data_IF_047299094648
#
_entry.id   IF_047299094648
#
_cell.length_a   1.000
_cell.length_b   1.000
_cell.length_c   1.000
_cell.angle_alpha   90.00
_cell.angle_beta   90.00
_cell.angle_gamma   90.00
#
_symmetry.space_group_name_H-M   'P 1'
#
loop_
_entity.id
_entity.type
_entity.pdbx_description
1 polymer ?
#
# COMPACT_ATOMS: atom_id res chain seq x y z
N UNK A 1 -33.05 -21.66 -7.97
CA UNK A 1 -32.19 -21.40 -9.15
C UNK A 1 -31.84 -21.82 -10.30
N UNK A 2 -31.32 -23.08 -10.24
CA UNK A 2 -31.35 -23.71 -11.70
C UNK A 2 -32.36 -24.02 -12.45
N UNK A 3 -33.91 -23.67 -12.17
CA UNK A 3 -35.18 -23.57 -12.64
C UNK A 3 -35.27 -22.46 -12.98
N UNK A 4 -34.75 -21.22 -12.20
CA UNK A 4 -34.96 -19.52 -12.74
C UNK A 4 -34.62 -18.86 -13.65
N UNK A 5 -33.40 -19.68 -13.90
CA UNK A 5 -31.99 -19.39 -15.18
C UNK A 5 -32.66 -19.75 -16.34
N UNK A 6 -33.52 -20.89 -16.86
CA UNK A 6 -34.31 -20.82 -17.99
C UNK A 6 -35.46 -20.16 -18.20
N UNK A 7 -36.03 -20.17 -17.52
CA UNK A 7 -37.44 -19.59 -17.72
C UNK A 7 -36.81 -17.52 -17.48
N UNK A 8 -35.72 -17.57 -16.98
CA UNK A 8 -35.70 -16.17 -17.02
C UNK A 8 -35.02 -15.93 -18.32
N UNK A 9 -34.32 -16.47 -19.02
CA UNK A 9 -33.82 -16.58 -20.60
C UNK A 9 -34.52 -16.40 -21.29
N UNK A 10 -35.72 -17.61 -21.44
CA UNK A 10 -37.25 -17.39 -22.36
C UNK A 10 -38.11 -15.89 -22.17
N UNK A 11 -37.87 -15.25 -20.90
CA UNK A 11 -38.55 -13.56 -20.69
C UNK A 11 -37.54 -13.01 -21.11
N UNK A 12 -36.39 -13.10 -21.91
CA UNK A 12 -35.60 -12.07 -22.08
C UNK A 12 -35.28 -12.05 -23.78
N UNK A 13 -35.05 -10.63 -23.48
CA UNK A 13 -34.94 -10.16 -25.26
C UNK A 13 -33.24 -10.84 -25.86
N UNK A 14 -33.78 -12.09 -27.13
CA UNK A 14 -32.61 -12.28 -27.45
C UNK A 14 -31.15 -11.64 -27.52
N UNK A 15 -31.32 -10.03 -27.34
CA UNK A 15 -29.88 -9.25 -27.82
C UNK A 15 -29.52 -9.37 -26.42
N UNK A 16 -29.91 -9.62 -25.26
CA UNK A 16 -29.38 -9.87 -24.01
C UNK A 16 -28.97 -10.58 -23.81
N UNK A 17 -27.52 -10.54 -23.02
CA UNK A 17 -26.45 -11.58 -21.83
C UNK A 17 -27.26 -11.79 -21.01
N UNK A 18 -27.39 -13.39 -20.24
CA UNK A 18 -27.65 -13.61 -19.27
C UNK A 18 -26.07 -13.91 -18.51
N UNK A 19 -26.06 -13.22 -17.58
CA UNK A 19 -24.72 -13.57 -17.01
C UNK A 19 -24.96 -13.68 -15.63
N UNK A 20 -24.00 -14.89 -14.60
CA UNK A 20 -24.15 -15.23 -13.15
C UNK A 20 -22.67 -14.98 -12.43
N UNK A 21 -23.17 -14.59 -11.22
CA UNK A 21 -22.13 -14.40 -10.48
C UNK A 21 -22.05 -15.39 -9.51
N UNK A 22 -20.49 -15.95 -9.97
CA UNK A 22 -20.06 -17.02 -8.72
C UNK A 22 -18.68 -16.85 -7.71
N UNK A 23 -19.34 -17.03 -6.51
CA UNK A 23 -18.00 -17.32 -5.59
C UNK A 23 -17.35 -18.79 -5.92
N UNK A 24 -16.52 -18.18 -4.79
CA UNK A 24 -15.43 -20.00 -4.69
C UNK A 24 -16.81 -20.78 -4.14
N UNK A 25 -17.41 -20.73 -3.56
CA UNK A 25 -18.26 -21.73 -2.99
C UNK A 25 -19.32 -22.36 -4.19
N UNK A 26 -19.96 -21.71 -4.84
CA UNK A 26 -20.58 -21.99 -6.08
C UNK A 26 -19.78 -22.81 -7.34
N UNK A 27 -18.32 -22.47 -7.15
CA UNK A 27 -17.52 -23.39 -8.02
C UNK A 27 -17.43 -24.76 -7.69
N UNK A 28 -17.87 -24.89 -6.19
CA UNK A 28 -17.33 -26.48 -5.72
C UNK A 28 -19.09 -27.01 -5.45
N UNK A 29 -20.08 -26.60 -6.25
CA UNK A 29 -21.52 -27.66 -6.77
C UNK A 29 -21.41 -28.26 -6.88
N UNK A 30 -21.52 -29.57 -6.85
CA UNK A 30 -22.13 -30.24 -7.83
C UNK A 30 -23.19 -30.05 -8.97
N UNK A 31 -22.97 -30.63 -10.05
CA UNK A 31 -24.25 -30.71 -11.73
C UNK A 31 -24.16 -28.95 -11.67
N UNK A 32 -23.16 -27.86 -11.74
CA UNK A 32 -22.91 -26.71 -11.56
C UNK A 32 -23.11 -26.48 -13.49
N UNK A 33 -22.55 -27.19 -14.13
CA UNK A 33 -22.41 -26.85 -15.50
C UNK A 33 -23.36 -27.13 -16.10
N UNK A 34 -24.60 -27.75 -15.73
CA UNK A 34 -25.71 -28.01 -16.41
C UNK A 34 -27.00 -26.96 -15.41
N UNK A 35 -26.49 -26.11 -14.36
CA UNK A 35 -27.18 -25.33 -13.77
C UNK A 35 -27.31 -23.99 -14.82
N UNK A 36 -26.27 -24.04 -15.15
CA UNK A 36 -25.11 -22.55 -15.90
C UNK A 36 -25.92 -23.28 -17.33
N UNK A 37 -26.23 -23.78 -17.71
CA UNK A 37 -26.99 -23.92 -19.45
C UNK A 37 -27.82 -22.91 -20.04
N UNK A 38 -28.73 -22.14 -19.17
CA UNK A 38 -28.88 -21.09 -20.03
C UNK A 38 -28.74 -19.91 -20.00
N UNK A 39 -26.99 -19.73 -19.02
CA UNK A 39 -26.23 -18.98 -19.59
C UNK A 39 -25.22 -18.29 -20.34
N UNK A 40 -25.29 -17.16 -20.50
CA UNK A 40 -24.39 -16.77 -21.79
C UNK A 40 -22.45 -16.50 -21.00
N UNK A 41 -22.84 -16.44 -20.25
CA UNK A 41 -21.40 -15.79 -19.52
C UNK A 41 -21.40 -16.35 -17.87
N UNK A 42 -20.12 -16.50 -17.32
CA UNK A 42 -20.17 -16.49 -15.71
C UNK A 42 -19.06 -15.25 -15.30
N UNK A 43 -19.42 -14.76 -14.44
CA UNK A 43 -18.55 -13.80 -13.80
C UNK A 43 -18.05 -14.37 -12.23
N UNK A 44 -16.24 -14.72 -12.07
CA UNK A 44 -16.21 -15.41 -10.98
C UNK A 44 -15.57 -14.31 -10.02
N UNK A 45 -16.45 -13.98 -9.05
CA UNK A 45 -15.68 -13.28 -7.96
C UNK A 45 -14.87 -14.42 -6.85
N UNK A 46 -13.40 -13.89 -7.09
CA UNK A 46 -12.76 -14.88 -6.23
C UNK A 46 -11.83 -14.55 -5.33
N UNK A 47 -12.36 -13.65 -5.02
CA UNK A 47 -12.23 -12.51 -3.31
C UNK A 47 -13.27 -12.51 -2.69
N UNK A 48 -13.03 -11.67 -1.59
CA UNK A 48 -14.31 -11.68 -0.18
C UNK A 48 -13.59 -12.20 0.92
N UNK A 49 -13.56 -11.15 1.81
CA UNK A 49 -13.09 -12.21 3.00
C UNK A 49 -14.70 -12.10 4.07
N UNK A 50 -15.96 -13.14 4.02
CA UNK A 50 -17.09 -12.94 4.94
C UNK A 50 -16.94 -12.70 6.14
N UNK A 51 -17.03 -11.93 6.79
CA UNK A 51 -17.25 -12.02 8.43
C UNK A 51 -17.48 -13.18 8.92
N UNK A 52 -16.13 -13.77 9.63
CA UNK A 52 -16.10 -15.15 10.12
C UNK A 52 -15.64 -16.56 9.08
N UNK A 53 -15.13 -15.93 7.87
CA UNK A 53 -14.27 -16.93 6.82
C UNK A 53 -13.20 -16.83 8.01
N UNK A 54 -11.98 -17.92 7.86
CA UNK A 54 -10.85 -18.34 8.26
C UNK A 54 -9.65 -16.88 7.93
N UNK A 55 -9.17 -16.55 9.03
CA UNK A 55 -7.81 -15.24 8.52
C UNK A 55 -7.50 -15.42 7.51
N UNK A 56 -6.55 -17.00 6.74
CA UNK A 56 -5.97 -16.94 5.72
C UNK A 56 -6.52 -16.80 4.46
N UNK A 57 -8.06 -16.78 4.17
CA UNK A 57 -8.21 -16.18 2.85
C UNK A 57 -7.63 -14.48 2.69
N UNK A 58 -6.58 -14.60 1.99
CA UNK A 58 -6.02 -13.62 1.16
C UNK A 58 -7.33 -12.90 0.43
N UNK A 59 -7.31 -11.48 -0.02
CA UNK A 59 -7.85 -10.98 -0.88
C UNK A 59 -7.44 -11.10 -2.07
N UNK A 60 -6.35 -11.88 -2.68
CA UNK A 60 -5.42 -12.56 -3.78
C UNK A 60 -4.54 -13.63 -3.39
N UNK A 61 -5.46 -14.62 -3.64
CA UNK A 61 -5.23 -16.21 -3.53
C UNK A 61 -4.88 -16.64 -4.84
N UNK A 62 -3.72 -16.26 -5.33
CA UNK A 62 -3.48 -16.29 -7.01
C UNK A 62 -3.66 -18.18 -6.99
N UNK A 63 -3.20 -18.92 -6.12
CA UNK A 63 -3.77 -20.15 -6.65
C UNK A 63 -4.70 -20.97 -6.44
N UNK A 64 -5.28 -20.30 -5.61
CA UNK A 64 -6.80 -20.27 -5.54
C UNK A 64 -7.47 -20.18 -7.15
N UNK A 65 -7.01 -18.36 -7.47
CA UNK A 65 -7.90 -18.10 -8.98
C UNK A 65 -7.39 -19.12 -9.61
N UNK A 66 -6.18 -19.43 -9.85
CA UNK A 66 -5.06 -20.43 -10.63
C UNK A 66 -6.59 -21.72 -10.65
N UNK A 67 -7.08 -22.45 -9.89
CA UNK A 67 -7.84 -23.61 -9.21
C UNK A 67 -9.15 -23.45 -9.81
N UNK A 68 -9.57 -22.35 -9.71
CA UNK A 68 -11.31 -21.81 -10.15
C UNK A 68 -11.00 -21.71 -11.43
N UNK A 69 -10.01 -21.08 -12.17
CA UNK A 69 -9.93 -21.25 -13.74
C UNK A 69 -10.13 -22.44 -14.25
N UNK A 70 -9.29 -23.45 -14.11
CA UNK A 70 -9.65 -24.83 -14.18
C UNK A 70 -10.67 -25.07 -14.06
N UNK A 71 -11.87 -25.16 -12.95
CA UNK A 71 -12.78 -25.66 -12.66
C UNK A 71 -13.77 -24.67 -13.47
N UNK A 72 -13.64 -23.43 -13.97
CA UNK A 72 -14.69 -22.62 -15.12
C UNK A 72 -14.66 -23.43 -16.46
N UNK A 73 -13.13 -23.73 -16.80
CA UNK A 73 -12.93 -24.54 -17.92
C UNK A 73 -13.64 -26.16 -18.17
N UNK A 74 -13.99 -26.63 -17.21
CA UNK A 74 -14.77 -27.49 -17.11
C UNK A 74 -16.09 -27.41 -16.87
N UNK A 75 -16.71 -26.17 -16.19
CA UNK A 75 -18.23 -26.32 -16.48
C UNK A 75 -18.74 -25.79 -18.26
N UNK A 76 -17.63 -25.36 -18.95
CA UNK A 76 -17.50 -24.81 -19.96
C UNK A 76 -18.54 -23.85 -20.55
N UNK A 77 -18.85 -22.75 -19.54
CA UNK A 77 -19.00 -21.76 -19.99
C UNK A 77 -17.92 -20.20 -20.45
N UNK A 78 -18.46 -19.80 -21.14
CA UNK A 78 -17.52 -18.06 -20.98
C UNK A 78 -17.85 -17.68 -19.76
N UNK A 79 -16.10 -17.26 -19.43
CA UNK A 79 -16.41 -16.58 -18.20
C UNK A 79 -15.23 -15.55 -17.90
N UNK A 80 -15.71 -14.54 -17.10
CA UNK A 80 -14.33 -13.20 -16.62
C UNK A 80 -14.01 -13.96 -15.14
N UNK A 81 -12.84 -13.53 -15.10
CA UNK A 81 -12.58 -13.36 -13.71
C UNK A 81 -12.69 -12.14 -13.14
N UNK A 82 -12.89 -11.92 -11.92
CA UNK A 82 -13.66 -11.09 -11.07
C UNK A 82 -11.92 -10.60 -10.22
N UNK A 83 -11.02 -9.81 -9.80
CA UNK A 83 -10.03 -9.32 -9.28
C UNK A 83 -10.95 -8.21 -8.23
N UNK A 84 -10.50 -8.18 -6.78
CA UNK A 84 -10.40 -6.97 -6.39
C UNK A 84 -9.38 -6.19 -6.14
N UNK A 85 -9.91 -4.85 -6.46
CA UNK A 85 -8.90 -3.94 -6.43
C UNK A 85 -9.06 -2.94 -5.20
N UNK A 86 -10.24 -2.98 -4.13
CA UNK A 86 -10.71 -3.30 -3.21
C UNK A 86 -10.21 -3.36 -1.49
N UNK A 87 -9.43 -2.57 -0.96
CA UNK A 87 -8.46 -2.70 0.15
C UNK A 87 -10.10 -2.92 1.76
N UNK A 88 -9.51 -3.61 2.67
CA UNK A 88 -10.18 -3.88 3.43
C UNK A 88 -9.62 -3.94 4.99
N UNK A 89 -10.29 -3.28 5.71
CA UNK A 89 -9.64 -3.36 7.39
C UNK A 89 -10.78 -3.90 8.05
N UNK A 90 -10.16 -5.08 8.71
CA UNK A 90 -10.87 -5.35 9.79
C UNK A 90 -10.09 -5.11 11.31
N UNK A 91 -10.76 -4.96 11.90
CA UNK A 91 -10.89 -4.90 13.58
C UNK A 91 -11.00 -6.44 14.40
N UNK A 92 -10.19 -6.54 14.68
CA UNK A 92 -10.71 -7.94 15.63
C UNK A 92 -9.89 -7.29 17.69
N UNK A 93 -11.50 -7.52 18.18
CA UNK A 93 -11.58 -7.38 19.53
C UNK A 93 -11.05 -8.68 20.73
N UNK A 94 -10.83 -8.66 21.96
CA UNK A 94 -10.26 -9.65 22.92
C UNK A 94 -11.87 -10.50 22.42
N UNK A 95 -12.98 -10.38 23.01
CA UNK A 95 -13.88 -10.65 22.58
C UNK A 95 -14.12 -11.89 21.10
N UNK A 96 -13.19 -11.67 20.33
CA UNK A 96 -13.44 -12.18 19.13
C UNK A 96 -14.50 -11.67 18.05
N UNK A 97 -14.91 -10.10 18.86
CA UNK A 97 -15.42 -9.38 18.04
C UNK A 97 -14.52 -9.28 16.81
N UNK A 98 -15.50 -9.45 15.50
CA UNK A 98 -14.73 -8.72 14.15
C UNK A 98 -15.86 -7.74 13.73
N UNK A 99 -15.14 -6.58 13.27
CA UNK A 99 -15.80 -5.35 12.37
C UNK A 99 -14.84 -5.57 11.26
N UNK A 100 -15.23 -5.06 10.30
CA UNK A 100 -14.93 -4.49 8.50
C UNK A 100 -15.10 -3.25 7.94
N UNK A 101 -14.04 -2.72 7.43
CA UNK A 101 -15.05 -1.24 7.00
C UNK A 101 -13.70 -1.30 5.80
N UNK A 102 -13.94 -0.39 4.68
CA UNK A 102 -13.33 0.02 3.44
C UNK A 102 -13.48 1.08 3.19
N UNK A 103 -13.97 2.24 3.78
CA UNK A 103 -14.44 3.55 3.30
C UNK A 103 -13.43 4.47 4.09
N UNK A 104 -13.10 4.62 5.02
CA UNK A 104 -12.64 5.85 6.15
C UNK A 104 -10.64 5.92 6.69
N UNK A 105 -10.47 4.43 7.04
CA UNK A 105 -9.36 4.36 7.26
C UNK A 105 -7.96 4.08 5.93
N UNK A 106 -7.17 5.13 6.39
CA UNK A 106 -5.96 5.18 5.10
C UNK A 106 -5.25 4.48 6.34
N UNK A 107 -3.98 3.99 5.64
CA UNK A 107 -2.58 2.84 6.03
C UNK A 107 -1.87 4.17 6.76
N UNK A 108 -1.53 5.71 6.49
CA UNK A 108 -0.48 6.30 6.60
C UNK A 108 -1.61 7.17 8.13
N UNK A 109 -2.60 7.15 8.00
CA UNK A 109 -3.03 7.49 9.78
C UNK A 109 -2.94 5.93 10.78
N UNK A 110 -3.19 5.13 9.87
CA UNK A 110 -2.47 3.98 11.01
C UNK A 110 -1.26 4.25 11.63
N UNK A 111 -0.33 4.28 10.30
CA UNK A 111 1.15 3.93 11.09
C UNK A 111 1.44 5.26 11.38
N UNK A 112 1.22 6.23 11.69
CA UNK A 112 1.33 7.97 12.74
C UNK A 112 0.56 7.59 14.05
N UNK A 113 -0.40 6.95 14.43
CA UNK A 113 -1.00 6.76 15.61
C UNK A 113 0.41 6.09 15.93
N UNK A 114 0.90 6.44 17.21
CA UNK A 114 1.47 6.57 18.45
C UNK A 114 1.63 5.17 19.05
N UNK A 115 -0.24 4.82 19.15
CA UNK A 115 -0.66 3.55 19.93
C UNK A 115 -0.81 2.56 19.11
N UNK A 116 -0.43 2.47 18.25
CA UNK A 116 -0.77 1.16 17.10
C UNK A 116 1.05 0.98 17.18
N UNK A 117 0.66 -0.50 17.20
CA UNK A 117 2.04 -0.90 16.57
C UNK A 117 2.11 -1.85 15.43
N UNK A 118 3.18 -1.55 14.60
CA UNK A 118 2.51 -2.71 13.36
C UNK A 118 3.68 -3.93 13.36
N UNK A 119 2.71 -4.94 13.73
CA UNK A 119 3.72 -6.66 14.41
C UNK A 119 3.65 -7.11 12.89
N UNK A 120 3.31 -7.27 11.90
CA UNK A 120 3.31 -7.88 10.38
C UNK A 120 3.15 -6.99 9.35
N UNK A 121 4.44 -7.27 8.10
CA UNK A 121 3.83 -6.99 7.18
C UNK A 121 4.09 -8.68 6.86
N UNK A 122 2.80 -9.18 5.70
CA UNK A 122 3.43 -10.43 5.64
C UNK A 122 3.82 -10.95 4.00
N UNK A 123 5.12 -11.22 3.71
CA UNK A 123 4.82 -12.01 2.57
C UNK A 123 4.86 -13.50 2.38
N UNK A 124 4.21 -13.91 2.46
CA UNK A 124 3.47 -15.65 2.04
C UNK A 124 3.86 -15.75 0.99
N UNK A 125 4.51 -16.93 -0.03
CA UNK A 125 4.57 -17.42 -0.97
C UNK A 125 3.17 -17.93 -1.38
N UNK A 126 2.74 -17.11 -2.53
CA UNK A 126 1.06 -16.93 -3.00
C UNK A 126 0.65 -16.13 -2.99
N UNK A 127 0.65 -15.52 -1.51
CA UNK A 127 -0.42 -14.27 -1.05
C UNK A 127 0.11 -13.01 -0.99
N UNK A 128 -0.45 -11.75 -1.09
CA UNK A 128 -0.56 -10.40 -1.19
C UNK A 128 0.17 -9.98 -0.24
N UNK A 129 1.73 -9.15 -0.10
CA UNK A 129 2.47 -8.47 0.06
C UNK A 129 1.75 -7.18 1.00
N UNK A 130 0.39 -7.12 0.54
CA UNK A 130 -0.24 -5.70 1.55
C UNK A 130 -1.21 -5.98 2.38
N UNK A 131 -0.68 -7.00 3.34
CA UNK A 131 -1.52 -7.27 4.39
C UNK A 131 -0.70 -6.72 5.43
N UNK A 132 -1.26 -5.60 6.32
CA UNK A 132 -0.55 -5.52 7.49
C UNK A 132 -1.35 -5.53 9.16
N UNK A 133 -0.72 -5.82 10.11
CA UNK A 133 -1.50 -6.22 11.31
C UNK A 133 -1.07 -5.28 12.40
N UNK A 134 -1.91 -4.55 12.60
CA UNK A 134 -1.77 -3.28 14.08
C UNK A 134 -2.04 -3.94 15.23
N UNK A 135 -1.54 -3.63 16.41
CA UNK A 135 -1.83 -4.00 17.61
C UNK A 135 -1.57 -2.73 18.54
N UNK A 136 -3.10 -2.45 19.16
CA UNK A 136 -3.20 -0.83 19.83
C UNK A 136 -2.42 -1.41 21.38
N UNK A 137 -1.37 -0.87 21.57
CA UNK A 137 -0.87 -0.59 22.76
C UNK A 137 -1.50 0.12 23.88
N UNK A 138 -2.66 0.78 23.69
CA UNK A 138 -3.48 1.63 24.76
C UNK A 138 -4.73 1.73 23.98
N UNK A 139 -5.82 2.00 24.84
CA UNK A 139 -7.09 2.61 24.19
C UNK A 139 -6.82 3.84 23.19
N UNK A 140 -7.37 3.53 21.48
CA UNK A 140 -7.45 4.22 20.58
C UNK A 140 -8.40 4.54 20.00
N UNK A 141 -8.74 5.39 18.82
CA UNK A 141 -10.01 5.62 17.86
C UNK A 141 -9.16 5.49 17.25
N UNK A 142 -9.30 4.88 16.16
CA UNK A 142 -9.20 4.50 14.25
C UNK A 142 -10.10 4.09 13.58
N UNK A 143 -10.71 5.44 12.58
CA UNK A 143 -12.00 6.25 12.16
C UNK A 143 -13.10 6.09 12.54
N UNK A 144 -13.78 5.24 12.85
CA UNK A 144 -15.30 5.04 13.32
C UNK A 144 -15.39 3.99 14.50
N UNK A 145 -13.96 3.09 15.14
CA UNK A 145 -13.78 1.69 16.01
C UNK A 145 -12.92 2.68 17.06
N UNK A 146 -12.98 1.99 18.19
CA UNK A 146 -12.77 2.28 19.56
C UNK A 146 -11.78 0.89 19.74
N UNK A 147 -10.73 0.68 20.17
CA UNK A 147 -9.75 -0.02 20.10
C UNK A 147 -9.74 0.05 21.80
N UNK A 148 -9.54 -1.20 21.99
CA UNK A 148 -8.69 -1.16 23.80
C UNK A 148 -7.54 -2.26 23.46
N UNK A 149 -6.47 -2.00 24.66
CA UNK A 149 -5.27 -2.24 24.52
C UNK A 149 -5.22 -3.78 24.40
N UNK A 150 -4.74 -4.24 23.34
CA UNK A 150 -4.10 -5.38 22.21
C UNK A 150 -5.28 -5.72 21.36
N UNK A 151 -6.19 -4.87 21.35
CA UNK A 151 -6.42 -5.28 19.89
C UNK A 151 -6.02 -5.69 18.76
N UNK A 152 -6.50 -5.64 17.73
CA UNK A 152 -5.63 -5.54 16.41
C UNK A 152 -6.26 -5.21 15.42
N UNK A 153 -5.86 -4.74 14.52
CA UNK A 153 -6.39 -3.79 12.83
C UNK A 153 -5.81 -4.27 12.19
N UNK A 154 -6.36 -5.06 10.99
CA UNK A 154 -5.84 -5.91 10.02
C UNK A 154 -6.08 -5.22 8.14
N UNK A 155 -5.54 -4.90 7.71
CA UNK A 155 -5.56 -4.06 6.85
C UNK A 155 -4.97 -5.35 5.80
N UNK A 156 -6.06 -5.27 4.48
CA UNK A 156 -5.59 -5.92 2.74
C UNK A 156 -5.90 -4.76 1.51
N UNK A 157 -4.39 -5.11 1.01
CA UNK A 157 -4.79 -3.91 -0.05
C UNK A 157 -4.07 -4.75 -1.23
N UNK A 158 -4.91 -4.50 -2.17
CA UNK A 158 -4.57 -4.43 -3.40
C UNK A 158 -3.56 -3.63 -3.97
N UNK A 159 -1.99 -4.57 -4.34
CA UNK A 159 -0.93 -3.77 -5.05
C UNK A 159 -1.01 -3.89 -6.48
N UNK A 160 -0.15 -2.93 -7.41
CA UNK A 160 -0.27 -2.91 -8.38
C UNK A 160 0.66 -4.31 -9.38
N UNK A 161 1.66 -4.86 -8.41
CA UNK A 161 1.88 -6.10 -8.56
C UNK A 161 1.29 -7.50 -8.31
N UNK A 162 0.27 -7.34 -7.77
CA UNK A 162 -0.69 -8.08 -7.95
C UNK A 162 -1.43 -8.08 -9.29
N UNK A 163 -2.10 -7.06 -9.29
CA UNK A 163 -2.46 -7.07 -11.08
C UNK A 163 -2.06 -7.50 -12.20
N UNK A 164 -0.80 -7.15 -12.12
CA UNK A 164 0.74 -7.97 -13.68
C UNK A 164 0.57 -9.18 -13.18
N UNK A 165 0.53 -9.93 -11.61
CA UNK A 165 0.79 -11.06 -11.29
C UNK A 165 -0.36 -11.54 -12.36
N UNK A 166 -1.03 -11.61 -11.50
CA UNK A 166 -3.08 -11.76 -12.21
C UNK A 166 -2.72 -12.06 -13.66
N UNK A 167 -2.37 -10.40 -14.14
CA UNK A 167 -2.44 -10.65 -15.76
C UNK A 167 -1.87 -11.79 -16.33
N UNK A 168 -0.67 -11.66 -15.84
CA UNK A 168 0.99 -12.74 -16.26
C UNK A 168 0.24 -14.26 -16.25
N UNK A 169 -0.39 -14.28 -15.33
CA UNK A 169 -1.02 -16.05 -14.85
C UNK A 169 -2.06 -16.01 -15.96
N UNK A 170 -3.01 -15.12 -15.95
CA UNK A 170 -3.89 -15.09 -16.89
C UNK A 170 -3.21 -15.43 -18.30
N UNK A 171 -2.43 -14.65 -18.13
CA UNK A 171 -2.05 -14.69 -20.02
C UNK A 171 -1.22 -16.24 -20.35
N UNK A 172 -0.93 -16.83 -19.17
CA UNK A 172 -0.22 -18.51 -18.80
C UNK A 172 -1.07 -19.54 -19.30
N UNK A 173 -2.74 -19.11 -18.78
CA UNK A 173 -3.30 -19.91 -18.78
C UNK A 173 -4.28 -20.45 -19.68
N UNK A 174 -3.78 -21.42 -20.24
CA UNK A 174 -4.56 -22.23 -21.57
C UNK A 174 -5.99 -22.51 -21.62
N UNK A 175 -6.81 -21.28 -21.40
CA UNK A 175 -8.55 -21.49 -21.52
C UNK A 175 -9.08 -21.16 -22.94
N UNK A 176 -9.50 -21.81 -23.11
CA UNK A 176 -10.98 -21.32 -24.35
C UNK A 176 -11.65 -20.57 -24.38
N UNK A 177 -12.25 -21.01 -22.97
CA UNK A 177 -13.38 -19.93 -22.91
C UNK A 177 -13.17 -18.54 -21.72
N UNK A 178 -12.11 -18.24 -21.66
CA UNK A 178 -11.70 -17.39 -20.63
C UNK A 178 -11.97 -16.12 -21.79
N UNK A 179 -13.22 -14.66 -21.19
CA UNK A 179 -13.62 -13.50 -22.11
C UNK A 179 -12.24 -12.58 -21.58
N UNK A 180 -11.80 -12.69 -20.46
CA UNK A 180 -10.95 -11.82 -20.02
C UNK A 180 -10.79 -11.66 -18.17
N UNK A 181 -10.40 -10.46 -17.67
CA UNK A 181 -10.49 -10.02 -15.67
C UNK A 181 -10.92 -8.67 -15.90
N UNK A 182 -12.30 -8.60 -14.94
CA UNK A 182 -12.61 -7.83 -14.84
C UNK A 182 -12.35 -7.32 -12.95
N UNK A 183 -12.03 -6.05 -13.17
CA UNK A 183 -11.72 -5.38 -11.88
C UNK A 183 -12.83 -4.91 -10.98
N UNK A 184 -12.77 -5.47 -10.35
CA UNK A 184 -14.22 -5.16 -8.85
C UNK A 184 -14.04 -4.24 -7.52
N UNK A 185 -14.08 -2.39 -7.83
CA UNK A 185 -14.86 -2.17 -8.16
C UNK A 185 -14.05 -0.69 -8.55
N UNK A 186 -14.24 -0.02 -9.44
CA UNK A 186 -14.05 1.46 -9.63
C UNK A 186 -14.37 2.42 -8.18
N UNK A 187 -12.95 2.35 -7.28
CA UNK A 187 -13.07 2.76 -5.58
C UNK A 187 -13.54 4.38 -5.63
N UNK A 188 -14.96 4.89 -4.83
CA UNK A 188 -15.37 5.74 -4.15
C UNK A 188 -14.25 7.03 -3.87
N UNK A 189 -14.16 7.91 -4.10
CA UNK A 189 -13.25 9.39 -3.88
C UNK A 189 -12.54 9.24 -2.29
N UNK A 190 -13.71 8.14 -1.45
CA UNK A 190 -13.40 8.30 0.21
C UNK A 190 -12.65 6.37 0.12
N UNK A 191 -12.23 5.93 -0.51
CA UNK A 191 -12.04 4.60 -0.24
C UNK A 191 -10.32 4.80 -0.23
N UNK A 192 -9.69 5.30 0.66
CA UNK A 192 -8.01 5.24 0.50
C UNK A 192 -7.69 4.13 0.95
N UNK A 193 -8.09 2.98 1.02
CA UNK A 193 -7.28 1.86 0.96
C UNK A 193 -7.27 0.94 -0.28
N UNK A 194 -8.69 1.14 -1.00
CA UNK A 194 -8.33 0.69 -2.12
C UNK A 194 -7.21 1.44 -3.26
N UNK A 195 -7.25 0.74 -4.13
CA UNK A 195 -6.40 1.22 -5.77
C UNK A 195 -7.16 2.07 -6.35
N UNK A 196 -6.41 3.32 -6.98
CA UNK A 196 -7.47 4.35 -7.35
C UNK A 196 -7.37 3.47 -9.27
N UNK A 197 -8.22 4.42 -9.80
CA UNK A 197 -8.24 4.11 -11.48
C UNK A 197 -7.11 4.51 -11.87
N UNK A 198 -5.89 5.19 -11.91
CA UNK A 198 -4.73 5.61 -12.38
C UNK A 198 -3.70 4.75 -12.13
N UNK A 199 -3.82 3.85 -10.64
CA UNK A 199 -2.83 2.79 -10.69
C UNK A 199 -3.22 1.65 -10.82
N UNK A 200 -4.52 1.27 -11.48
CA UNK A 200 -5.16 0.18 -11.96
C UNK A 200 -4.77 0.39 -13.87
N UNK A 201 -4.68 1.41 -14.30
CA UNK A 201 -4.18 1.77 -15.58
C UNK A 201 -2.70 1.39 -15.11
N UNK A 202 -1.70 2.02 -14.72
CA UNK A 202 -0.36 2.07 -14.40
C UNK A 202 -0.08 0.31 -14.36
N UNK A 203 -0.56 -0.24 -13.67
CA UNK A 203 -0.99 -2.05 -13.60
C UNK A 203 -0.56 -2.58 -15.29
N UNK A 204 -1.74 -1.92 -15.69
CA UNK A 204 -2.13 -2.09 -16.98
C UNK A 204 -1.13 -1.90 -18.30
N UNK A 205 0.15 -0.60 -18.03
CA UNK A 205 0.83 -0.30 -18.79
C UNK A 205 2.34 -1.32 -19.05
N UNK A 206 2.56 -1.44 -20.28
CA UNK A 206 3.89 -2.26 -20.63
C UNK A 206 5.12 -1.97 -19.29
N UNK A 207 5.50 -0.65 -19.08
CA UNK A 207 6.49 -0.38 -17.88
C UNK A 207 5.37 -0.20 -16.45
N UNK A 208 5.69 -1.05 -15.84
CA UNK A 208 4.71 -0.47 -14.35
C UNK A 208 5.17 0.77 -14.16
N UNK A 209 4.48 1.56 -13.53
CA UNK A 209 4.59 2.81 -12.57
C UNK A 209 5.55 2.69 -11.24
N UNK A 210 6.70 3.87 -10.87
CA UNK A 210 7.18 3.40 -9.84
C UNK A 210 6.89 4.69 -9.20
N UNK A 211 7.55 4.49 -7.58
CA UNK A 211 7.00 6.25 -7.08
C UNK A 211 8.43 6.50 -7.80
N UNK A 212 7.73 8.64 -7.63
CA UNK A 212 8.60 9.22 -8.25
C UNK A 212 8.85 10.16 -7.18
N UNK A 213 10.11 9.89 -6.23
CA UNK A 213 10.54 10.33 -5.24
C UNK A 213 11.44 11.60 -5.39
N UNK A 214 11.13 12.68 -4.44
CA UNK A 214 12.13 13.88 -4.85
C UNK A 214 12.29 14.41 -3.82
N UNK A 215 13.52 14.83 -3.17
CA UNK A 215 13.66 15.29 -2.40
C UNK A 215 14.13 17.02 -2.17
N UNK A 216 13.93 17.66 -2.46
CA UNK A 216 14.15 19.19 -2.10
C UNK A 216 14.00 19.93 -0.57
N UNK A 217 15.23 20.78 -0.60
CA UNK A 217 16.01 21.03 0.76
C UNK A 217 15.89 23.07 0.21
N UNK A 218 15.05 23.66 1.10
CA UNK A 218 14.74 25.02 1.10
C UNK A 218 15.43 25.73 2.29
N UNK A 219 15.84 26.67 2.13
CA UNK A 219 16.72 27.67 3.36
C UNK A 219 15.33 28.83 3.38
N UNK A 220 14.78 28.73 4.91
CA UNK A 220 13.78 29.54 5.42
C UNK A 220 14.48 30.74 5.62
N UNK A 221 15.78 30.68 6.78
CA UNK A 221 16.54 31.63 7.18
C UNK A 221 18.18 31.40 7.23
N UNK A 222 18.72 32.53 7.23
CA UNK A 222 19.90 32.57 6.86
C UNK A 222 20.75 33.49 8.35
N UNK A 223 21.39 33.27 9.21
CA UNK A 223 21.88 33.81 9.99
C UNK A 223 23.59 33.66 9.59
N UNK A 224 24.33 34.28 10.52
CA UNK A 224 25.35 34.05 10.32
C UNK A 224 26.30 32.93 10.72
N UNK A 225 25.75 32.30 11.44
CA UNK A 225 26.02 31.09 12.01
C UNK A 225 25.31 30.02 12.63
N UNK A 226 24.20 30.19 11.47
CA UNK A 226 23.08 29.10 11.29
C UNK A 226 22.31 29.17 10.29
N UNK A 227 22.09 27.97 9.89
CA UNK A 227 20.65 28.01 8.45
C UNK A 227 19.76 27.79 9.10
N UNK A 228 18.36 27.50 9.17
CA UNK A 228 17.70 27.20 9.38
C UNK A 228 16.45 26.44 7.54
N UNK A 229 16.73 25.38 7.88
CA UNK A 229 16.32 24.50 6.55
C UNK A 229 14.68 23.54 6.78
N UNK A 230 14.15 24.02 5.60
CA UNK A 230 13.29 22.64 5.56
C UNK A 230 13.41 21.37 4.39
N UNK A 231 12.85 20.39 4.99
CA UNK A 231 13.12 19.12 4.01
C UNK A 231 11.59 18.43 3.32
N UNK A 232 11.64 19.03 2.16
CA UNK A 232 10.33 18.06 1.36
C UNK A 232 10.86 16.90 0.52
N UNK A 233 9.83 15.79 1.09
CA UNK A 233 10.04 14.73 0.21
C UNK A 233 8.53 14.72 -1.15
N UNK A 234 8.82 14.82 -2.45
CA UNK A 234 7.38 15.07 -2.60
C UNK A 234 7.32 13.60 -3.84
N UNK A 235 6.37 12.46 -3.49
CA UNK A 235 6.14 11.87 -4.78
C UNK A 235 5.21 12.30 -5.97
N UNK A 236 5.86 11.96 -6.72
CA UNK A 236 5.21 12.74 -7.98
C UNK A 236 4.47 12.18 -8.70
N UNK A 237 4.50 10.79 -8.94
CA UNK A 237 3.14 9.62 -9.05
C UNK A 237 2.04 9.37 -8.20
N UNK A 238 1.03 8.41 -8.93
CA UNK A 238 -0.08 7.78 -8.01
C UNK A 238 0.61 6.92 -7.32
N UNK A 239 1.87 6.15 -7.67
CA UNK A 239 2.90 4.89 -6.92
C UNK A 239 2.83 5.05 -5.64
N UNK A 240 2.89 4.10 -4.49
CA UNK A 240 3.18 4.25 -3.50
C UNK A 240 4.42 3.66 -3.01
N UNK A 241 5.21 3.90 -2.33
CA UNK A 241 5.92 3.12 -1.65
C UNK A 241 5.21 2.43 -0.82
N UNK A 242 5.88 0.74 -0.15
CA UNK A 242 5.67 -0.06 0.69
C UNK A 242 6.11 0.90 1.72
N UNK A 243 5.13 0.01 3.34
CA UNK A 243 5.39 0.60 4.46
C UNK A 243 6.54 -0.21 4.99
N UNK A 244 7.18 0.51 5.65
CA UNK A 244 8.83 0.69 5.98
C UNK A 244 9.23 -0.78 7.30
N UNK A 245 9.37 -1.74 6.68
CA UNK A 245 10.13 -2.59 7.91
C UNK A 245 11.45 -2.22 8.42
N UNK A 246 11.90 -2.65 9.46
CA UNK A 246 13.20 -2.43 9.72
C UNK A 246 14.07 -1.19 9.38
N UNK A 247 13.27 -0.04 9.48
CA UNK A 247 13.39 1.44 9.17
C UNK A 247 14.37 1.56 8.01
N UNK A 248 13.72 1.12 7.01
CA UNK A 248 13.78 1.16 5.21
C UNK A 248 13.22 2.37 4.71
N UNK A 249 12.62 3.04 4.64
CA UNK A 249 11.87 4.40 4.35
C UNK A 249 12.51 5.98 5.13
N UNK A 250 13.60 5.75 4.87
CA UNK A 250 14.17 7.53 4.87
C UNK A 250 14.71 7.95 4.20
N UNK A 251 14.64 9.48 4.48
CA UNK A 251 15.86 10.64 4.05
C UNK A 251 16.47 10.68 4.77
N UNK A 252 18.07 10.82 4.21
CA UNK A 252 19.09 11.41 5.18
C UNK A 252 19.55 12.32 4.25
N UNK A 253 20.14 13.32 5.74
CA UNK A 253 20.71 14.78 5.71
C UNK A 253 21.62 14.73 6.17
N UNK A 254 23.17 14.66 5.51
CA UNK A 254 24.54 14.97 6.65
C UNK A 254 24.78 16.52 6.17
N UNK A 255 25.71 16.93 7.17
CA UNK A 255 25.77 18.49 7.44
C UNK A 255 27.23 18.46 7.23
N UNK A 256 28.28 18.64 6.15
CA UNK A 256 29.31 19.01 5.62
C UNK A 256 30.29 20.64 6.50
N UNK A 257 30.52 20.57 7.17
CA UNK A 257 31.61 21.49 7.49
C UNK A 257 30.84 22.25 8.75
N UNK A 258 30.05 21.51 9.57
CA UNK A 258 28.70 22.08 10.56
C UNK A 258 28.21 20.90 11.38
N UNK A 259 27.02 21.20 11.94
CA UNK A 259 26.63 20.40 13.15
C UNK A 259 24.99 20.56 12.96
N UNK A 260 24.24 19.66 13.21
CA UNK A 260 22.59 20.37 13.52
C UNK A 260 22.48 20.48 15.07
N UNK A 261 21.92 21.17 14.94
CA UNK A 261 21.75 21.64 16.46
C UNK A 261 20.01 21.59 17.07
N UNK A 262 18.69 21.12 15.65
CA UNK A 262 17.90 21.22 16.40
C UNK A 262 16.91 20.61 14.99
N UNK A 263 15.58 19.53 15.59
CA UNK A 263 15.35 19.18 14.18
C UNK A 263 13.64 18.73 14.89
N UNK A 264 13.11 19.58 14.13
CA UNK A 264 11.14 19.19 13.74
C UNK A 264 11.32 18.71 12.43
N UNK A 265 10.80 17.13 12.97
CA UNK A 265 10.69 16.10 11.85
C UNK A 265 9.39 16.72 11.08
N UNK A 266 8.22 17.59 12.19
CA UNK A 266 7.29 17.92 10.66
C UNK A 266 6.17 16.48 10.67
N UNK A 267 5.49 16.10 9.24
CA UNK A 267 4.97 15.43 8.84
C UNK A 267 5.84 14.01 8.31
N UNK A 268 7.16 13.88 9.03
CA UNK A 268 7.68 12.85 9.28
C UNK A 268 7.16 11.79 10.53
N UNK A 269 7.06 10.83 10.69
CA UNK A 269 7.07 9.87 11.62
C UNK A 269 7.99 9.80 12.87
N UNK A 270 9.53 10.05 12.67
CA UNK A 270 10.08 10.36 13.54
C UNK A 270 11.45 10.53 13.06
N UNK A 271 12.87 10.91 14.02
CA UNK A 271 13.86 11.20 13.16
C UNK A 271 15.02 10.44 14.30
N UNK A 272 16.31 10.28 13.50
CA UNK A 272 17.84 10.10 14.10
C UNK A 272 18.33 10.97 14.16
N UNK A 273 19.21 11.30 15.00
CA UNK A 273 20.47 11.66 14.84
C UNK A 273 22.09 10.93 15.07
N UNK A 274 23.16 10.89 14.20
CA UNK A 274 24.50 10.24 13.93
C UNK A 274 25.20 11.54 13.57
N UNK A 275 26.11 10.43 13.97
CA UNK A 275 28.18 11.48 14.56
C UNK A 275 28.79 10.43 13.79
N UNK A 276 29.45 10.32 12.32
CA UNK A 276 30.76 9.58 12.25
C UNK A 276 29.77 8.39 11.63
N UNK A 277 28.60 8.46 11.57
CA UNK A 277 27.53 6.88 11.44
C UNK A 277 27.05 6.57 12.60
N UNK A 278 27.57 7.05 13.71
CA UNK A 278 27.28 6.10 15.48
C UNK A 278 25.93 6.94 15.61
N UNK A 279 24.97 5.63 15.79
CA UNK A 279 23.53 6.62 16.58
C UNK A 279 24.11 7.91 17.56
N UNK A 280 24.26 8.92 17.71
CA UNK A 280 24.05 9.84 18.64
C UNK A 280 23.42 9.41 19.62
N UNK A 281 23.96 9.46 21.24
CA UNK A 281 23.17 9.47 22.37
C UNK A 281 22.88 10.71 22.76
N UNK A 282 21.53 11.20 23.98
CA UNK A 282 21.13 12.44 24.30
C UNK A 282 22.39 12.99 24.77
N UNK A 283 23.42 12.45 24.99
CA UNK A 283 24.61 13.80 25.54
C UNK A 283 25.44 14.24 24.10
N UNK A 284 25.37 13.32 22.88
CA UNK A 284 26.10 13.58 21.76
C UNK A 284 25.07 14.52 20.90
N UNK A 285 23.83 15.21 21.29
CA UNK A 285 23.12 15.32 20.24
C UNK A 285 23.59 16.93 19.33
N UNK A 286 23.89 17.47 20.24
CA UNK A 286 24.90 18.82 20.05
C UNK A 286 26.30 18.39 19.12
N UNK A 287 26.55 17.64 18.97
CA UNK A 287 27.52 17.39 17.92
C UNK A 287 27.06 16.20 16.66
N UNK A 288 26.05 15.87 15.97
CA UNK A 288 25.30 15.27 15.09
C UNK A 288 25.68 16.18 14.10
N UNK A 289 26.19 15.24 13.07
CA UNK A 289 26.76 15.88 11.63
C UNK A 289 25.56 15.38 10.67
N UNK A 290 24.74 14.49 10.97
CA UNK A 290 23.74 13.59 10.29
C UNK A 290 22.16 13.37 11.34
N UNK A 291 21.29 14.07 10.51
CA UNK A 291 19.75 13.58 10.50
C UNK A 291 19.21 12.57 9.16
N UNK A 292 18.73 11.15 9.74
CA UNK A 292 17.50 10.66 9.13
C UNK A 292 16.15 11.00 9.33
N UNK A 293 15.51 11.18 8.81
CA UNK A 293 13.93 11.46 8.74
C UNK A 293 13.14 10.18 8.45
N UNK A 294 12.43 9.25 8.98
CA UNK A 294 11.39 8.18 8.66
C UNK A 294 10.45 8.74 8.01
N UNK A 295 10.19 7.93 7.17
CA UNK A 295 8.53 8.43 6.28
C UNK A 295 8.14 6.97 6.10
N UNK A 296 7.60 6.36 6.96
CA UNK A 296 7.25 4.49 6.68
C UNK A 296 6.36 4.53 5.71
N UNK A 297 5.41 4.82 5.34
CA UNK A 297 4.87 5.19 3.88
C UNK A 297 4.76 6.14 3.41
N UNK A 298 5.44 6.13 2.09
CA UNK A 298 5.03 7.55 1.33
C UNK A 298 3.86 7.46 0.28
N UNK A 299 2.69 7.65 0.07
CA UNK A 299 1.68 7.70 -0.86
C UNK A 299 1.79 8.62 -2.26
N UNK A 300 0.66 7.66 -3.19
CA UNK A 300 1.02 8.46 -4.16
C UNK A 300 0.19 10.05 -4.32
N UNK A 301 1.43 10.57 -5.27
CA UNK A 301 0.83 12.59 -5.12
C UNK A 301 1.30 13.00 -3.51
N UNK A 302 1.85 12.58 -2.62
CA UNK A 302 2.30 12.77 -1.05
C UNK A 302 2.69 13.65 -0.74
N UNK A 303 3.47 14.34 -0.37
CA UNK A 303 4.27 15.45 0.35
C UNK A 303 4.29 15.33 2.03
N UNK A 304 5.73 15.18 2.20
CA UNK A 304 5.91 15.47 3.45
C UNK A 304 7.00 16.06 3.84
N UNK A 305 7.03 17.12 4.79
CA UNK A 305 7.08 18.53 4.87
C UNK A 305 8.06 18.40 6.31
N UNK A 306 9.13 18.26 6.28
CA UNK A 306 9.73 18.93 7.92
C UNK A 306 9.53 20.09 8.35
N UNK A 307 9.28 19.92 9.66
CA UNK A 307 9.55 21.61 10.09
C UNK A 307 11.19 22.38 10.59
N UNK A 308 11.20 22.97 11.25
CA UNK A 308 13.09 23.54 10.87
C UNK A 308 13.52 22.57 11.41
N UNK A 309 14.76 22.60 10.72
CA UNK A 309 16.09 21.86 11.08
C UNK A 309 17.05 22.89 11.01
N UNK A 310 17.59 22.95 12.23
CA UNK A 310 18.91 23.90 12.38
C UNK A 310 20.43 23.46 12.72
N UNK A 311 20.93 24.08 11.35
CA UNK A 311 22.40 23.55 11.18
C UNK A 311 23.37 24.53 12.07
N UNK A 312 24.28 24.45 12.58
CA UNK A 312 25.47 25.54 13.48
C UNK A 312 26.17 25.41 11.90
N UNK A 313 26.93 26.66 11.86
CA UNK A 313 27.87 26.65 10.51
C UNK A 313 29.30 26.29 11.43
N UNK A 314 30.10 25.44 10.90
CA UNK A 314 31.51 25.22 11.14
C UNK A 314 32.03 26.38 10.15
N UNK A 315 33.97 25.99 10.49
CA UNK A 315 34.76 26.10 9.58
C UNK A 315 34.82 25.39 8.39
N UNK A 316 35.31 26.44 7.33
CA UNK A 316 35.18 25.80 5.76
C UNK A 316 33.92 25.53 4.85
N UNK A 317 34.35 24.70 3.99
CA UNK A 317 33.40 24.83 3.12
C UNK A 317 32.01 23.96 3.66
N UNK A 318 31.02 24.78 3.66
CA UNK A 318 29.44 23.99 4.05
C UNK A 318 28.48 23.66 2.69
N UNK A 319 28.07 22.50 3.26
CA UNK A 319 27.16 21.55 2.18
C UNK A 319 26.02 20.39 2.60
N UNK A 320 24.80 20.39 2.08
CA UNK A 320 23.94 19.77 3.25
C UNK A 320 23.41 18.45 1.76
N UNK A 321 25.01 17.57 2.49
CA UNK A 321 24.27 16.48 1.14
C UNK A 321 22.76 15.14 1.82
N UNK A 322 21.90 15.16 0.56
CA UNK A 322 20.56 14.50 1.38
C UNK A 322 20.98 13.15 0.21
N UNK A 323 20.07 11.70 0.88
CA UNK A 323 20.10 10.88 0.15
C UNK A 323 18.78 10.50 0.90
N UNK A 324 18.43 8.86 0.53
CA UNK A 324 17.67 8.43 1.09
C UNK A 324 17.04 7.08 0.60
N UNK A 325 16.61 5.83 0.98
CA UNK A 325 16.04 4.37 0.39
C UNK A 325 14.57 4.46 1.22
N UNK A 326 14.17 3.54 -0.20
CA UNK A 326 12.69 2.96 -0.01
C UNK A 326 12.23 1.98 -0.58
N UNK A 327 11.59 0.96 0.31
CA UNK A 327 11.03 -0.33 -0.43
C UNK A 327 9.71 0.09 -0.94
N UNK A 328 9.85 -0.21 -2.06
CA UNK A 328 8.62 -0.54 -2.99
C UNK A 328 7.91 -1.59 -2.99
N UNK A 329 6.74 -1.90 -3.34
CA UNK A 329 5.29 -3.07 -3.09
C UNK A 329 6.05 -3.92 -3.65
N UNK A 330 7.12 -4.09 -5.05
CA UNK A 330 7.75 -5.42 -5.46
C UNK A 330 8.68 -6.17 -4.18
N UNK A 331 9.34 -5.26 -3.32
CA UNK A 331 10.18 -5.64 -2.38
C UNK A 331 11.14 -5.37 -3.00
N UNK A 332 11.76 -4.54 -4.02
CA UNK A 332 12.18 -3.59 -4.22
C UNK A 332 13.20 -2.35 -3.93
N UNK A 333 14.43 -2.14 -3.73
CA UNK A 333 14.70 -1.00 -2.68
C UNK A 333 14.71 0.48 -4.11
N UNK A 334 14.37 1.19 -3.55
CA UNK A 334 14.70 2.63 -4.74
C UNK A 334 15.12 3.34 -3.53
N UNK A 335 16.81 3.60 -3.84
CA UNK A 335 17.86 4.29 -3.38
C UNK A 335 18.08 5.98 -4.17
N UNK A 336 17.62 6.92 -3.32
CA UNK A 336 17.29 8.22 -3.81
C UNK A 336 19.04 8.44 -4.02
N UNK A 337 19.45 9.24 -5.20
CA UNK A 337 20.60 9.68 -5.54
C UNK A 337 21.19 10.76 -4.48
N UNK A 338 22.55 10.30 -4.29
CA UNK A 338 23.60 11.40 -3.32
C UNK A 338 23.47 12.60 -3.65
N UNK A 339 23.11 13.84 -3.50
CA UNK A 339 22.58 15.14 -3.82
C UNK A 339 23.40 15.79 -3.06
N UNK A 340 23.81 17.70 -3.44
CA UNK A 340 25.18 18.41 -2.59
C UNK A 340 23.89 19.69 -3.27
N UNK A 341 23.72 19.89 -1.89
CA UNK A 341 23.26 21.24 -1.58
C UNK A 341 24.27 22.51 -1.18
N UNK A 342 24.47 23.53 -1.99
CA UNK A 342 25.14 24.55 -1.29
C UNK A 342 24.30 25.56 -1.67
N UNK A 343 23.85 26.25 -0.66
CA UNK A 343 23.82 28.05 -0.13
C UNK A 343 24.27 28.78 -0.09
N UNK A 344 24.54 29.86 -1.35
CA UNK A 344 25.61 30.66 -1.08
C UNK A 344 25.55 31.41 -0.30
N UNK A 345 26.77 31.66 0.14
CA UNK A 345 27.73 32.87 1.31
C UNK A 345 26.55 34.05 1.19
N UNK A 346 25.71 34.54 1.92
CA UNK A 346 25.71 36.18 2.14
C UNK A 346 26.68 36.85 2.15
N UNK A 347 26.73 37.28 0.90
CA UNK A 347 28.10 38.65 0.36
C UNK A 347 27.81 39.49 1.48
#
# INVERSE_FOLDING_TARGET
FAAVLPELRDLMDPDLYLSVSLSRRDLELEGLSERLRAVDFTVAFLYGQRPGEKEDSAAWDLLAVERAAGRLEEIGRPYYLAASIVGVASWRGRGGETKVETTELDLASLVREDRLELKRGFTLEGIDRQVYEFRARGPVTVGSWKLAASDSVRVVRAATTNIEELLRRAQAWRGERRLGVLFWRLPSGTERLSMTASNVADALAPEPARPALDVLIERSESRRETWVLSVTLDNRNDESTDLAFFDSNYVDLAVRGGRIADVDPGDFARFELSRDGERATMRALREADKVRLFAPLVEGKQKLVSGPIVFVRGEGAQAILSSGRFILTDGEMLDLELREWSFGGDR
#
